data_IF_964457325383
#
_entry.id   IF_964457325383
#
_cell.length_a   1.000
_cell.length_b   1.000
_cell.length_c   1.000
_cell.angle_alpha   90.00
_cell.angle_beta   90.00
_cell.angle_gamma   90.00
#
_symmetry.space_group_name_H-M   'P 1'
#
loop_
_entity.id
_entity.type
_entity.pdbx_description
1 polymer ?
#
# COMPACT_ATOMS: atom_id res chain seq x y z
N UNK A 1 -2.28 -31.18 -1.44
CA UNK A 1 -1.16 -31.63 -1.97
C UNK A 1 -0.06 -30.53 -0.93
N UNK A 2 0.90 -31.17 -0.49
CA UNK A 2 1.82 -30.46 0.21
C UNK A 2 2.60 -29.53 -0.37
N UNK A 3 2.89 -28.26 0.44
CA UNK A 3 3.60 -26.99 -0.35
C UNK A 3 5.24 -27.39 -1.44
N UNK A 4 4.48 -27.78 -2.40
CA UNK A 4 5.48 -27.56 -3.50
C UNK A 4 6.01 -26.57 -4.49
N UNK A 5 7.23 -27.08 -4.51
CA UNK A 5 7.96 -26.17 -5.49
C UNK A 5 7.47 -25.19 -7.00
N UNK A 6 6.28 -25.43 -7.05
CA UNK A 6 5.25 -25.02 -7.81
C UNK A 6 4.54 -23.43 -6.79
N UNK A 7 4.23 -24.45 -6.08
CA UNK A 7 3.74 -23.00 -4.85
C UNK A 7 4.75 -22.12 -4.39
N UNK A 8 5.86 -23.08 -3.79
CA UNK A 8 7.09 -21.98 -3.52
C UNK A 8 7.62 -20.70 -4.44
N UNK A 9 7.70 -21.23 -6.05
CA UNK A 9 7.45 -20.32 -7.25
C UNK A 9 6.52 -19.40 -7.28
N UNK A 10 5.17 -19.34 -7.16
CA UNK A 10 3.82 -18.34 -7.39
C UNK A 10 4.25 -17.88 -6.14
N UNK A 11 4.36 -18.26 -4.47
CA UNK A 11 4.74 -17.59 -3.73
C UNK A 11 5.93 -16.79 -3.22
N UNK A 12 6.90 -16.90 -4.06
CA UNK A 12 8.25 -15.82 -4.70
C UNK A 12 8.14 -14.28 -5.25
N UNK A 13 7.32 -15.06 -6.43
CA UNK A 13 6.65 -13.96 -6.96
C UNK A 13 5.75 -12.86 -6.08
N UNK A 14 5.15 -13.61 -5.88
CA UNK A 14 3.90 -13.21 -4.74
C UNK A 14 4.64 -11.52 -3.71
N UNK A 15 5.67 -12.69 -3.32
CA UNK A 15 6.99 -11.82 -2.48
C UNK A 15 7.73 -10.81 -2.86
N UNK A 16 8.52 -10.94 -4.39
CA UNK A 16 9.03 -9.76 -4.98
C UNK A 16 7.68 -8.52 -5.07
N UNK A 17 6.92 -9.12 -5.68
CA UNK A 17 5.40 -7.66 -5.66
C UNK A 17 4.80 -7.12 -4.69
N UNK A 18 5.17 -8.01 -3.43
CA UNK A 18 4.73 -7.22 -2.49
C UNK A 18 6.53 -6.00 -1.64
N UNK A 19 7.20 -6.48 -2.04
CA UNK A 19 8.28 -5.83 -2.01
C UNK A 19 8.65 -4.44 -2.34
N UNK A 20 8.30 -4.56 -3.98
CA UNK A 20 8.55 -3.52 -4.87
C UNK A 20 7.08 -2.57 -4.74
N UNK A 21 5.69 -2.94 -4.29
CA UNK A 21 4.55 -2.00 -4.10
C UNK A 21 4.42 -1.29 -2.71
N UNK A 22 5.32 -2.17 -1.80
CA UNK A 22 5.60 -1.66 -0.26
C UNK A 22 5.30 -0.12 0.03
N UNK A 23 6.69 0.49 -0.91
CA UNK A 23 7.28 1.64 -0.71
C UNK A 23 6.80 3.02 -1.19
N UNK A 24 5.52 2.58 -1.79
CA UNK A 24 4.49 3.46 -2.05
C UNK A 24 3.92 3.76 -0.96
N UNK A 25 3.39 3.02 0.05
CA UNK A 25 2.40 3.34 1.05
C UNK A 25 3.30 4.42 2.03
N UNK A 26 4.24 4.11 2.19
CA UNK A 26 4.99 5.01 3.42
C UNK A 26 6.00 6.52 3.13
N UNK A 27 5.92 6.24 1.42
CA UNK A 27 6.71 7.75 0.50
C UNK A 27 6.05 8.55 1.35
N UNK A 28 5.09 9.15 1.48
CA UNK A 28 4.40 10.58 1.82
C UNK A 28 5.66 11.36 3.05
N UNK A 29 5.78 10.41 4.40
CA UNK A 29 6.34 10.77 5.15
C UNK A 29 7.68 11.54 4.58
N UNK A 30 8.40 10.99 3.94
CA UNK A 30 9.24 12.14 3.09
C UNK A 30 9.20 13.11 2.15
N UNK A 31 7.94 12.81 1.36
CA UNK A 31 7.29 14.11 0.36
C UNK A 31 7.01 14.91 0.65
N UNK A 32 6.13 14.81 1.86
CA UNK A 32 5.30 16.04 2.47
C UNK A 32 5.84 16.54 3.98
N UNK A 33 7.21 15.96 3.87
CA UNK A 33 7.89 16.74 5.13
C UNK A 33 7.97 18.40 4.68
N UNK A 34 7.81 18.67 5.92
CA UNK A 34 7.70 20.31 6.39
C UNK A 34 9.08 20.69 7.16
N UNK A 35 9.98 20.89 6.22
CA UNK A 35 11.31 21.57 6.45
C UNK A 35 11.18 22.75 7.69
N UNK A 36 12.14 22.83 8.38
CA UNK A 36 12.42 24.16 8.97
C UNK A 36 12.57 25.74 7.66
N UNK A 37 11.56 26.77 8.16
CA UNK A 37 11.47 27.47 7.03
C UNK A 37 11.05 28.89 7.72
N UNK A 38 11.94 29.68 6.67
CA UNK A 38 11.66 31.12 7.19
C UNK A 38 11.29 32.24 6.12
N UNK A 39 10.39 33.36 6.72
CA UNK A 39 10.13 34.53 5.35
C UNK A 39 11.54 35.14 4.91
N UNK A 40 11.21 35.02 3.67
CA UNK A 40 12.10 35.85 2.71
C UNK A 40 12.20 37.61 3.01
N UNK A 41 13.52 38.25 3.61
CA UNK A 41 13.72 39.25 3.65
C UNK A 41 13.86 40.24 2.90
N UNK A 42 13.24 40.97 2.10
CA UNK A 42 13.14 41.44 0.96
C UNK A 42 14.96 42.60 0.92
N UNK A 43 15.07 43.31 2.43
CA UNK A 43 16.58 44.05 1.91
C UNK A 43 17.66 42.80 2.70
N UNK A 44 17.19 42.29 2.95
CA UNK A 44 18.52 41.11 3.82
C UNK A 44 19.02 39.94 3.06
N UNK A 45 17.83 39.39 2.40
CA UNK A 45 18.25 38.18 1.82
C UNK A 45 18.19 38.16 0.08
N UNK A 46 19.32 37.75 -0.57
CA UNK A 46 19.56 37.21 -1.78
C UNK A 46 19.53 35.97 -2.36
N UNK A 47 19.96 35.22 -3.25
CA UNK A 47 19.52 34.13 -4.29
C UNK A 47 20.39 33.54 -3.47
N UNK A 48 21.76 33.82 -3.07
CA UNK A 48 22.85 32.79 -2.34
C UNK A 48 22.45 32.72 -0.63
N UNK A 49 21.66 33.55 -0.60
CA UNK A 49 20.81 33.37 1.24
C UNK A 49 20.81 32.06 1.82
N UNK A 50 21.37 31.60 2.87
CA UNK A 50 21.52 30.47 3.82
C UNK A 50 20.15 30.45 5.17
N UNK A 51 19.77 29.70 4.86
CA UNK A 51 18.75 29.50 6.26
C UNK A 51 18.98 30.29 7.49
N UNK A 52 20.13 29.69 7.73
CA UNK A 52 21.12 30.57 8.51
C UNK A 52 21.35 32.04 8.82
N UNK A 53 20.98 32.83 9.15
CA UNK A 53 21.29 34.35 9.15
C UNK A 53 21.60 34.93 10.53
N UNK A 54 22.63 35.80 10.60
CA UNK A 54 22.69 36.52 12.24
C UNK A 54 21.27 37.47 11.67
N UNK A 55 20.52 38.17 10.91
CA UNK A 55 19.21 38.89 10.99
C UNK A 55 18.13 38.29 10.98
N UNK A 56 18.03 37.06 11.43
CA UNK A 56 16.80 36.93 11.39
C UNK A 56 16.61 36.57 12.59
N UNK A 57 17.40 37.14 13.67
CA UNK A 57 16.67 36.78 15.12
C UNK A 57 16.06 38.42 15.31
N UNK A 58 16.47 39.24 14.74
CA UNK A 58 15.70 40.43 14.91
C UNK A 58 14.33 41.05 13.78
N UNK A 59 14.69 40.35 12.57
CA UNK A 59 13.75 40.32 11.42
C UNK A 59 12.27 39.27 11.25
N UNK A 60 12.68 38.68 12.36
CA UNK A 60 11.42 37.45 12.25
C UNK A 60 10.93 37.33 14.26
N UNK A 61 9.92 37.28 14.05
CA UNK A 61 9.42 37.19 15.58
C UNK A 61 9.51 35.68 15.99
N UNK A 62 9.87 36.17 17.53
CA UNK A 62 10.84 34.82 18.27
C UNK A 62 8.55 33.92 18.30
N UNK A 63 9.03 32.21 17.79
CA UNK A 63 7.93 31.74 17.83
C UNK A 63 7.10 31.66 16.71
N UNK A 64 7.09 32.78 15.45
CA UNK A 64 6.29 32.67 14.55
C UNK A 64 6.94 33.48 13.13
N UNK A 65 7.61 31.81 12.73
CA UNK A 65 7.75 31.93 11.12
C UNK A 65 7.16 32.23 10.05
N UNK A 66 6.13 32.45 10.36
CA UNK A 66 4.76 33.08 8.60
C UNK A 66 4.63 34.49 8.89
N UNK A 67 5.43 35.18 9.63
CA UNK A 67 5.42 36.61 9.77
C UNK A 67 6.54 37.47 9.56
N UNK A 68 6.52 38.38 9.31
CA UNK A 68 8.34 39.34 9.34
C UNK A 68 8.04 40.56 9.35
N UNK A 69 9.08 41.13 10.27
CA UNK A 69 8.86 42.43 10.26
C UNK A 69 8.73 43.50 9.76
N UNK A 70 8.15 44.79 9.48
CA UNK A 70 7.97 45.59 8.33
C UNK A 70 8.82 46.76 8.56
N UNK A 71 9.67 46.44 7.43
CA UNK A 71 10.66 48.11 7.40
C UNK A 71 10.10 49.43 7.02
N UNK A 72 10.50 49.68 8.19
CA UNK A 72 10.40 51.56 8.35
C UNK A 72 10.96 52.16 7.53
N UNK A 73 12.33 52.15 7.09
CA UNK A 73 12.72 52.66 6.45
C UNK A 73 13.31 52.32 4.78
N UNK A 74 13.23 52.57 3.64
CA UNK A 74 13.73 51.80 2.77
C UNK A 74 15.18 52.46 2.26
N UNK A 75 16.07 52.33 3.20
CA UNK A 75 17.24 52.69 2.77
C UNK A 75 18.15 51.62 3.03
N UNK A 76 18.73 50.98 2.14
CA UNK A 76 18.94 49.69 1.46
C UNK A 76 20.18 49.09 2.51
N UNK A 77 20.47 49.19 3.98
CA UNK A 77 21.02 48.62 5.17
C UNK A 77 20.06 47.68 5.94
N UNK A 78 20.05 45.91 5.71
CA UNK A 78 19.57 44.94 6.63
C UNK A 78 20.82 45.30 8.36
N UNK A 79 20.07 46.38 9.29
CA UNK A 79 20.04 46.89 10.07
C UNK A 79 18.68 46.60 11.38
N UNK A 80 19.34 46.14 12.66
CA UNK A 80 18.14 46.00 13.57
C UNK A 80 17.19 47.23 13.51
N UNK A 81 18.19 48.76 14.00
CA UNK A 81 16.64 49.40 14.00
C UNK A 81 16.02 50.04 12.57
N UNK A 82 16.10 49.21 11.55
CA UNK A 82 15.03 49.31 10.42
C UNK A 82 13.78 48.63 10.41
N UNK A 83 13.77 47.83 11.33
CA UNK A 83 12.46 47.34 11.70
C UNK A 83 11.94 47.57 12.41
N UNK A 84 10.19 47.62 12.25
CA UNK A 84 9.37 47.88 13.06
C UNK A 84 9.26 46.78 14.03
N UNK A 85 8.34 47.12 15.06
CA UNK A 85 7.57 46.06 15.63
C UNK A 85 6.08 45.13 15.26
N UNK A 86 6.21 46.09 14.20
CA UNK A 86 4.25 44.97 13.11
C UNK A 86 5.15 44.28 12.29
N UNK A 87 4.25 43.38 12.00
CA UNK A 87 4.25 41.98 11.32
C UNK A 87 3.60 41.96 9.62
N UNK A 88 3.62 41.03 9.11
CA UNK A 88 2.83 41.52 7.87
C UNK A 88 3.10 39.64 7.49
N UNK A 89 2.46 39.32 6.70
CA UNK A 89 2.52 37.82 6.27
C UNK A 89 3.46 37.63 4.98
N UNK A 90 3.84 36.83 5.28
CA UNK A 90 5.15 35.91 4.60
C UNK A 90 4.69 35.81 2.68
N UNK A 91 5.08 36.09 1.44
CA UNK A 91 4.40 35.36 0.17
C UNK A 91 5.54 34.43 0.07
N UNK A 92 7.22 34.60 0.13
CA UNK A 92 8.10 33.63 -0.23
C UNK A 92 8.79 33.40 1.34
N UNK A 93 9.42 31.98 0.73
CA UNK A 93 10.22 31.16 2.05
C UNK A 93 11.71 30.70 1.77
N UNK A 94 12.75 31.00 2.94
CA UNK A 94 13.69 30.19 3.10
C UNK A 94 13.51 28.79 3.40
N UNK A 95 14.11 27.80 2.75
CA UNK A 95 14.10 26.45 3.71
C UNK A 95 15.16 26.09 3.73
N UNK A 96 15.37 25.04 4.95
CA UNK A 96 16.90 24.61 5.26
C UNK A 96 17.03 23.15 4.89
N UNK A 97 17.48 23.48 3.58
CA UNK A 97 18.10 22.65 2.55
C UNK A 97 18.74 21.32 3.16
N UNK A 98 19.15 20.94 4.57
CA UNK A 98 20.37 20.34 4.80
C UNK A 98 19.84 18.60 5.06
N UNK A 99 18.25 18.55 5.59
CA UNK A 99 18.07 17.46 4.99
C UNK A 99 17.39 16.87 3.54
N UNK A 100 16.61 17.34 3.45
CA UNK A 100 16.25 17.18 1.70
C UNK A 100 16.56 18.40 0.96
N UNK A 101 16.90 18.10 -0.21
CA UNK A 101 16.97 19.06 -1.47
C UNK A 101 15.48 19.97 -1.68
N UNK A 102 14.91 19.06 -2.14
CA UNK A 102 13.18 19.24 -2.29
C UNK A 102 12.13 18.31 -1.36
N UNK A 103 11.21 19.02 -1.28
CA UNK A 103 9.98 18.49 -0.58
C UNK A 103 8.79 19.26 -1.53
N UNK A 104 7.79 18.00 -1.71
CA UNK A 104 6.65 18.95 -2.26
C UNK A 104 5.96 20.04 -1.43
N UNK A 105 6.41 20.13 0.08
CA UNK A 105 5.93 21.40 0.94
C UNK A 105 6.81 22.64 0.07
N UNK A 106 8.41 22.48 -0.10
CA UNK A 106 9.03 23.35 -0.44
C UNK A 106 8.97 23.61 -1.77
N UNK A 107 8.53 22.67 -2.64
CA UNK A 107 8.55 23.34 -4.54
C UNK A 107 7.10 23.79 -4.41
N UNK A 108 6.14 23.34 -3.60
CA UNK A 108 5.03 24.30 -3.62
C UNK A 108 4.24 25.35 -3.24
N UNK A 109 5.32 25.65 -2.01
CA UNK A 109 5.25 26.23 -0.75
C UNK A 109 4.15 26.07 -0.33
N UNK A 110 3.83 25.07 0.92
CA UNK A 110 2.65 24.34 1.06
C UNK A 110 2.96 24.80 2.80
N UNK A 111 3.38 25.93 3.10
CA UNK A 111 3.55 26.52 4.94
C UNK A 111 2.70 27.40 5.05
N UNK A 112 2.85 27.98 6.55
CA UNK A 112 1.87 28.15 7.10
C UNK A 112 0.46 28.56 6.82
N UNK A 113 -0.39 29.47 6.13
CA UNK A 113 -1.76 29.39 5.48
C UNK A 113 -2.25 28.43 4.85
N UNK A 114 -1.28 27.80 4.06
CA UNK A 114 -1.20 26.47 3.31
C UNK A 114 -0.49 25.11 3.74
N UNK A 115 -0.83 25.39 4.81
CA UNK A 115 -0.08 23.89 5.76
C UNK A 115 -0.82 22.20 5.59
N UNK A 116 -1.96 23.16 5.68
CA UNK A 116 -3.09 22.09 5.35
C UNK A 116 -2.57 21.13 4.17
N UNK A 117 -2.66 21.95 2.94
CA UNK A 117 -2.24 21.15 1.54
C UNK A 117 -0.76 20.07 1.53
N UNK A 118 -0.26 20.22 2.79
CA UNK A 118 0.96 19.05 2.55
C UNK A 118 -0.13 17.51 3.23
N UNK A 119 -0.34 17.55 4.27
CA UNK A 119 -1.19 16.48 4.45
C UNK A 119 -2.64 15.79 3.71
N UNK A 120 -2.91 17.10 2.49
CA UNK A 120 -4.43 16.67 1.62
C UNK A 120 -3.33 15.87 0.77
N UNK A 121 -2.31 15.67 0.30
CA UNK A 121 -1.81 14.93 -0.64
C UNK A 121 -1.62 13.38 -0.32
N UNK A 122 -1.62 13.13 1.17
CA UNK A 122 -1.64 11.69 2.03
C UNK A 122 -3.34 11.45 2.09
N UNK A 123 -3.62 12.04 2.69
CA UNK A 123 -5.38 12.04 2.21
C UNK A 123 -6.02 11.44 0.82
N UNK A 124 -5.15 12.25 -0.12
CA UNK A 124 -5.38 12.04 -1.83
C UNK A 124 -5.22 10.53 -1.94
N UNK A 125 -3.87 10.13 -1.39
CA UNK A 125 -3.43 9.05 -1.78
C UNK A 125 -4.36 7.74 -0.62
N UNK A 126 -5.07 7.87 0.04
CA UNK A 126 -5.86 7.14 1.01
C UNK A 126 -7.09 7.19 0.52
N UNK A 127 -7.35 8.08 -0.12
CA UNK A 127 -8.86 8.02 -1.03
C UNK A 127 -8.57 7.32 -2.35
N UNK A 128 -7.77 7.63 -2.67
CA UNK A 128 -6.82 6.11 -3.65
C UNK A 128 -7.07 4.92 -3.51
N UNK A 129 -6.59 4.64 -2.31
CA UNK A 129 -6.22 3.27 -1.92
C UNK A 129 -8.33 2.74 -1.67
N UNK A 130 -8.73 3.32 -1.16
CA UNK A 130 -9.91 3.26 -1.12
C UNK A 130 -10.79 3.08 -1.94
N UNK A 131 -11.20 3.77 -2.99
CA UNK A 131 -11.84 3.34 -4.36
C UNK A 131 -10.66 2.44 -5.14
N UNK A 132 -9.66 2.06 -4.74
CA UNK A 132 -8.53 1.19 -6.04
C UNK A 132 -9.10 -0.10 -5.11
N UNK A 133 -9.17 -0.48 -3.85
CA UNK A 133 -8.91 -1.38 -3.36
C UNK A 133 -11.16 -1.96 -3.60
N UNK A 134 -12.12 -1.28 -4.10
CA UNK A 134 -13.27 -1.65 -4.39
C UNK A 134 -13.44 -2.07 -5.93
N UNK A 135 -12.94 -0.93 -6.75
CA UNK A 135 -12.82 -1.06 -8.14
C UNK A 135 -11.93 -2.12 -9.18
N UNK A 136 -10.75 -2.43 -8.14
CA UNK A 136 -9.42 -3.05 -8.59
C UNK A 136 -10.07 -4.31 -8.58
N UNK A 137 -10.36 -4.69 -7.14
CA UNK A 137 -11.46 -5.84 -6.41
C UNK A 137 -12.24 -6.04 -7.53
N UNK A 138 -13.38 -5.74 -7.57
CA UNK A 138 -14.24 -6.24 -8.74
C UNK A 138 -13.94 -6.39 -9.92
N UNK A 139 -12.76 -5.52 -10.46
CA UNK A 139 -12.15 -5.66 -11.68
C UNK A 139 -11.58 -7.38 -12.06
N UNK A 140 -11.03 -7.45 -10.69
CA UNK A 140 -9.84 -8.94 -11.13
C UNK A 140 -10.88 -10.13 -10.85
N UNK A 141 -11.75 -9.68 -9.95
CA UNK A 141 -12.95 -10.77 -10.24
C UNK A 141 -13.41 -11.68 -11.38
N UNK A 142 -13.99 -10.47 -12.10
CA UNK A 142 -14.64 -10.10 -13.28
C UNK A 142 -13.73 -10.51 -14.45
N UNK A 143 -12.41 -10.02 -14.72
CA UNK A 143 -11.68 -9.98 -15.45
C UNK A 143 -10.12 -10.96 -15.48
N UNK A 144 -10.08 -11.84 -14.31
CA UNK A 144 -9.29 -11.97 -14.03
C UNK A 144 -7.80 -11.59 -13.04
N UNK A 145 -7.59 -12.59 -12.53
CA UNK A 145 -6.07 -12.44 -11.64
C UNK A 145 -5.07 -11.35 -12.46
N UNK A 146 -4.97 -11.83 -13.19
CA UNK A 146 -3.40 -11.44 -14.47
C UNK A 146 -3.78 -9.70 -14.75
N UNK A 147 -4.95 -9.64 -15.24
CA UNK A 147 -5.96 -8.06 -15.69
C UNK A 147 -5.89 -6.93 -14.09
N UNK A 148 -6.18 -7.60 -13.42
CA UNK A 148 -6.05 -6.56 -11.95
C UNK A 148 -4.85 -6.46 -12.12
N UNK A 149 -3.90 -7.44 -11.61
CA UNK A 149 -2.05 -6.88 -11.76
C UNK A 149 -1.86 -6.38 -12.62
N UNK A 150 -2.61 -5.90 -13.97
CA UNK A 150 -1.94 -5.01 -15.03
C UNK A 150 -2.17 -3.99 -14.44
N UNK A 151 -3.33 -3.89 -14.45
CA UNK A 151 -4.11 -2.38 -14.12
C UNK A 151 -3.59 -1.54 -12.91
N UNK A 152 -3.25 -2.49 -11.84
CA UNK A 152 -2.98 -1.89 -10.80
C UNK A 152 -1.35 -1.22 -11.32
N UNK A 153 -0.85 -2.49 -11.77
CA UNK A 153 1.12 -1.78 -12.21
C UNK A 153 0.63 -0.54 -12.93
N UNK A 154 -0.08 -0.48 -14.15
CA UNK A 154 -0.06 0.75 -14.93
C UNK A 154 -0.65 1.82 -14.24
N UNK A 155 -1.97 2.16 -13.03
CA UNK A 155 -2.16 2.85 -12.60
C UNK A 155 -0.67 3.11 -10.98
N UNK A 156 -0.13 2.60 -10.72
CA UNK A 156 0.89 2.20 -9.49
C UNK A 156 2.14 3.05 -10.01
N UNK A 157 2.81 2.73 -11.21
CA UNK A 157 4.21 3.05 -11.76
C UNK A 157 3.87 4.42 -12.70
N UNK A 158 2.15 4.56 -13.42
CA UNK A 158 1.92 5.41 -14.17
C UNK A 158 1.88 6.91 -13.41
N UNK A 159 0.84 6.49 -12.39
CA UNK A 159 0.25 7.74 -11.36
C UNK A 159 1.95 8.26 -10.58
N UNK A 160 2.58 6.97 -10.43
CA UNK A 160 4.04 7.44 -9.91
C UNK A 160 4.76 8.30 -10.24
N UNK A 161 5.14 7.64 -11.24
CA UNK A 161 6.29 8.67 -12.39
C UNK A 161 5.64 10.03 -12.47
N UNK A 162 3.95 10.10 -13.04
CA UNK A 162 3.36 11.13 -13.31
C UNK A 162 3.40 12.33 -12.51
N UNK A 163 3.16 11.57 -10.83
CA UNK A 163 3.59 12.78 -9.91
C UNK A 163 4.92 13.21 -9.90
N UNK A 164 5.89 12.69 -10.21
CA UNK A 164 7.14 13.04 -10.03
C UNK A 164 7.54 14.05 -11.43
N UNK A 165 6.59 13.92 -12.36
CA UNK A 165 7.04 15.09 -13.19
C UNK A 165 5.52 16.14 -13.37
N UNK A 166 5.04 16.01 -12.08
CA UNK A 166 3.65 17.34 -12.25
C UNK A 166 4.26 18.53 -11.95
N UNK A 167 3.68 19.71 -12.86
CA UNK A 167 4.07 21.12 -12.87
C UNK A 167 3.30 21.56 -11.88
N UNK A 168 2.09 21.43 -11.22
CA UNK A 168 0.83 21.87 -10.05
C UNK A 168 0.79 20.80 -9.82
N UNK A 169 0.76 21.38 -8.22
CA UNK A 169 0.31 20.67 -6.40
C UNK A 169 -1.28 20.08 -7.31
N UNK A 170 -2.03 20.62 -7.68
CA UNK A 170 -3.07 19.62 -8.18
C UNK A 170 -3.07 18.59 -9.07
N UNK A 171 -2.52 18.93 -10.30
CA UNK A 171 -1.79 17.55 -10.54
C UNK A 171 -1.57 16.50 -10.05
N UNK A 172 -0.37 16.64 -9.04
CA UNK A 172 0.28 15.89 -7.83
C UNK A 172 -0.52 15.19 -7.38
N UNK A 173 -1.51 15.72 -6.77
CA UNK A 173 -2.70 15.24 -5.44
C UNK A 173 -3.52 14.36 -6.64
N UNK A 174 -3.82 14.55 -8.29
CA UNK A 174 -4.73 13.67 -8.78
C UNK A 174 -4.06 12.15 -9.35
N UNK A 175 -2.21 12.93 -9.71
CA UNK A 175 -1.68 11.41 -9.39
C UNK A 175 -1.52 10.51 -8.48
N UNK A 176 -1.49 11.18 -7.24
CA UNK A 176 -1.63 10.65 -5.72
C UNK A 176 -2.67 9.68 -5.62
N UNK A 177 -3.68 9.88 -6.26
CA UNK A 177 -4.62 9.46 -5.64
C UNK A 177 -4.52 8.30 -6.97
N UNK A 178 -4.28 8.22 -8.09
CA UNK A 178 -4.22 6.96 -9.13
C UNK A 178 -3.02 6.36 -8.95
N UNK A 179 -1.61 6.69 -8.00
CA UNK A 179 -0.93 5.68 -7.60
C UNK A 179 -1.36 4.88 -6.26
N UNK A 180 -2.38 5.78 -5.30
CA UNK A 180 -2.90 4.83 -4.36
C UNK A 180 -3.91 3.56 -4.74
N UNK A 181 -4.97 4.42 -5.46
CA UNK A 181 -5.88 3.23 -6.32
C UNK A 181 -4.73 2.11 -6.54
N UNK A 182 -3.83 2.01 -7.43
CA UNK A 182 -2.92 0.99 -8.09
C UNK A 182 -2.16 0.33 -7.24
N UNK A 183 -1.62 0.79 -6.08
CA UNK A 183 -0.78 0.37 -4.99
C UNK A 183 -1.73 -0.57 -3.89
N UNK A 184 -3.09 -0.85 -3.70
CA UNK A 184 -3.45 -1.60 -2.93
C UNK A 184 -4.02 -2.62 -4.07
N UNK A 185 -4.81 -2.00 -5.45
CA UNK A 185 -5.00 -3.24 -6.14
C UNK A 185 -4.25 -4.38 -6.66
N UNK A 186 -2.57 -3.80 -6.65
CA UNK A 186 -1.65 -4.80 -6.77
C UNK A 186 -1.39 -5.87 -5.26
N UNK A 187 -0.93 -5.22 -4.49
CA UNK A 187 -1.31 -5.67 -3.08
C UNK A 187 -2.40 -6.92 -3.02
N UNK A 188 -3.67 -6.52 -3.21
CA UNK A 188 -4.98 -6.86 -2.61
C UNK A 188 -4.64 -8.12 -4.07
N UNK A 189 -4.78 -7.90 -5.02
CA UNK A 189 -4.90 -9.16 -6.23
C UNK A 189 -3.37 -9.79 -6.20
N UNK A 190 -2.69 -9.37 -5.69
CA UNK A 190 -1.75 -10.67 -5.59
C UNK A 190 -1.71 -11.47 -4.48
N UNK A 191 -2.03 -10.74 -3.22
CA UNK A 191 -2.25 -11.86 -2.19
C UNK A 191 -3.25 -13.08 -2.54
N UNK A 192 -4.34 -12.53 -2.89
CA UNK A 192 -5.78 -13.02 -3.12
C UNK A 192 -4.97 -14.52 -4.35
N UNK A 193 -4.16 -13.92 -5.28
CA UNK A 193 -3.87 -15.06 -5.78
C UNK A 193 -2.96 -15.81 -5.12
N UNK A 194 -2.10 -15.49 -4.56
CA UNK A 194 -0.57 -16.41 -3.85
C UNK A 194 -1.58 -17.50 -2.97
N UNK A 195 -2.86 -16.71 -2.36
CA UNK A 195 -3.86 -17.53 -0.74
C UNK A 195 -4.53 -18.49 -2.10
N UNK A 196 -4.95 -18.10 -2.95
CA UNK A 196 -5.68 -18.67 -3.96
C UNK A 196 -5.01 -20.53 -4.68
N UNK A 197 -3.84 -20.05 -4.82
CA UNK A 197 -2.72 -21.33 -4.77
C UNK A 197 -2.53 -22.19 -4.05
N UNK A 198 -2.68 -22.03 -3.02
CA UNK A 198 -1.94 -22.82 -1.67
C UNK A 198 -3.40 -23.37 -1.20
N UNK A 199 -2.74 -24.74 -0.42
CA UNK A 199 -3.93 -25.47 0.28
C UNK A 199 -4.34 -25.24 1.64
N UNK A 200 -5.38 -24.90 1.78
CA UNK A 200 -5.58 -25.02 2.65
C UNK A 200 -5.06 -24.77 3.96
N UNK A 201 -4.23 -25.81 4.50
CA UNK A 201 -2.98 -25.69 5.66
C UNK A 201 -2.27 -24.80 5.85
N UNK A 202 -1.98 -24.16 4.31
CA UNK A 202 -0.89 -23.59 4.33
C UNK A 202 -1.04 -21.78 4.30
N UNK A 203 -2.38 -21.87 4.17
CA UNK A 203 -3.22 -20.19 3.70
C UNK A 203 -3.00 -19.56 4.94
N UNK A 204 -3.15 -19.65 6.05
CA UNK A 204 -2.22 -18.72 7.34
C UNK A 204 -1.05 -18.90 7.63
N UNK A 205 -0.51 -19.68 7.17
CA UNK A 205 0.75 -19.20 7.20
C UNK A 205 1.18 -18.58 5.86
N UNK A 206 0.76 -18.09 4.92
CA UNK A 206 1.21 -18.04 3.58
C UNK A 206 0.46 -16.40 3.40
N UNK A 207 -0.64 -16.52 4.23
CA UNK A 207 -1.29 -14.97 4.66
C UNK A 207 -0.84 -14.21 5.33
N UNK A 208 -0.04 -14.65 6.40
CA UNK A 208 0.65 -13.60 7.42
C UNK A 208 2.28 -13.33 6.77
N UNK A 209 2.85 -14.79 6.08
CA UNK A 209 4.38 -14.55 6.18
C UNK A 209 4.74 -13.59 4.54
N UNK A 210 3.73 -13.32 4.12
CA UNK A 210 3.46 -11.99 2.59
C UNK A 210 3.40 -10.80 3.53
N UNK A 211 3.65 -10.60 4.43
CA UNK A 211 3.90 -9.62 4.89
C UNK A 211 5.25 -9.06 5.49
N UNK A 212 6.07 -9.57 5.51
CA UNK A 212 7.34 -10.11 5.98
C UNK A 212 8.17 -9.26 4.40
N UNK A 213 7.83 -9.57 3.22
CA UNK A 213 8.68 -8.90 2.38
C UNK A 213 7.94 -7.48 2.42
N UNK A 214 6.49 -6.78 2.42
CA UNK A 214 6.05 -5.76 2.90
C UNK A 214 6.86 -4.73 3.35
N UNK A 215 6.89 -5.24 5.11
CA UNK A 215 7.84 -4.46 5.94
C UNK A 215 9.22 -4.33 5.32
N UNK A 216 9.63 -4.97 4.44
CA UNK A 216 10.82 -5.23 3.84
C UNK A 216 10.97 -4.08 3.08
N UNK A 217 10.03 -3.98 1.71
CA UNK A 217 9.83 -3.10 1.20
C UNK A 217 9.53 -1.32 1.81
N UNK A 218 9.31 -1.44 2.29
CA UNK A 218 8.64 -0.08 3.53
C UNK A 218 9.90 0.26 3.97
N UNK A 219 10.65 -0.66 5.00
CA UNK A 219 12.16 -0.38 5.06
C UNK A 219 12.97 0.35 4.28
N UNK A 220 12.89 -0.31 3.00
CA UNK A 220 13.16 0.13 1.59
C UNK A 220 13.29 1.80 1.42
N UNK A 221 12.03 1.88 1.59
CA UNK A 221 11.89 2.96 1.36
C UNK A 221 12.60 4.53 1.99
N UNK A 222 13.07 3.88 3.96
CA UNK A 222 13.84 5.25 4.29
C UNK A 222 15.46 4.85 3.90
N UNK A 223 15.69 3.62 3.72
CA UNK A 223 17.01 3.87 2.59
C UNK A 223 16.97 4.46 1.66
N UNK A 224 16.12 4.33 0.30
CA UNK A 224 16.13 5.09 -0.64
C UNK A 224 16.25 6.37 -0.11
N UNK A 225 15.16 7.11 1.25
CA UNK A 225 15.51 8.30 1.42
C UNK A 225 16.84 8.97 1.92
N UNK A 226 18.02 8.31 2.41
CA UNK A 226 19.11 8.53 2.59
C UNK A 226 19.48 8.84 1.70
N UNK A 227 19.45 8.27 0.54
CA UNK A 227 20.93 8.59 -0.43
C UNK A 227 19.82 9.44 -1.72
N UNK A 228 18.29 9.47 -1.92
CA UNK A 228 17.57 10.25 -2.33
C UNK A 228 17.20 11.38 -1.56
N UNK A 229 17.62 12.46 -1.63
CA UNK A 229 17.35 13.83 -1.12
C UNK A 229 16.27 15.02 -1.60
N UNK A 230 16.05 14.51 -2.96
CA UNK A 230 15.03 14.97 -3.48
C UNK A 230 13.87 14.22 -4.05
N UNK A 231 12.63 14.90 -3.42
CA UNK A 231 10.92 13.79 -3.83
C UNK A 231 10.55 13.51 -4.74
N UNK A 232 11.31 14.27 -6.05
CA UNK A 232 11.05 13.77 -7.50
C UNK A 232 11.38 12.61 -7.76
N UNK A 233 12.92 12.72 -7.61
CA UNK A 233 13.66 11.23 -7.93
C UNK A 233 13.04 9.85 -6.76
N UNK A 234 12.63 10.79 -5.41
CA UNK A 234 12.34 9.40 -4.63
C UNK A 234 11.31 8.87 -4.89
N UNK A 235 10.12 10.03 -5.86
CA UNK A 235 8.48 8.94 -6.14
C UNK A 235 9.32 8.12 -7.12
N UNK A 236 10.11 8.35 -8.22
CA UNK A 236 10.31 7.43 -9.45
C UNK A 236 10.80 6.38 -8.77
N UNK A 237 11.91 6.46 -8.12
CA UNK A 237 12.70 5.38 -7.59
C UNK A 237 11.34 4.68 -7.00
N UNK A 238 10.53 4.61 -6.45
CA UNK A 238 9.70 4.14 -5.24
C UNK A 238 8.79 3.38 -6.22
N UNK A 239 8.51 3.85 -7.44
CA UNK A 239 7.49 3.58 -8.57
C UNK A 239 7.65 3.20 -9.78
N UNK A 240 8.60 3.52 -10.36
CA UNK A 240 9.32 2.77 -11.63
C UNK A 240 9.65 1.22 -11.66
N UNK A 241 10.19 0.62 -10.35
CA UNK A 241 10.14 -0.70 -10.37
C UNK A 241 8.76 -1.66 -10.31
N UNK A 242 7.94 -0.74 -10.23
CA UNK A 242 6.29 -1.75 -10.38
C UNK A 242 6.36 -1.98 -11.66
N UNK A 243 6.83 -1.18 -12.96
CA UNK A 243 6.44 -1.56 -13.96
C UNK A 243 7.26 -2.60 -14.64
N UNK A 244 7.90 -3.60 -13.99
CA UNK A 244 9.26 -4.93 -13.93
C UNK A 244 8.03 -5.83 -13.49
N UNK A 245 6.97 -5.50 -13.01
CA UNK A 245 5.38 -6.48 -12.55
C UNK A 245 4.63 -6.55 -13.79
N UNK A 246 4.76 -5.89 -15.19
CA UNK A 246 3.97 -6.29 -16.33
C UNK A 246 4.65 -7.66 -16.75
N UNK A 247 5.66 -8.17 -16.58
CA UNK A 247 6.37 -9.23 -16.67
C UNK A 247 5.31 -10.16 -16.25
N UNK A 248 4.31 -10.08 -15.10
CA UNK A 248 3.69 -11.70 -14.52
C UNK A 248 2.44 -12.05 -15.15
N UNK A 249 2.14 -10.94 -16.23
CA UNK A 249 1.35 -11.37 -17.50
C UNK A 249 1.72 -12.82 -17.85
N UNK A 250 2.77 -12.82 -18.63
CA UNK A 250 3.67 -13.80 -18.77
C UNK A 250 4.17 -15.09 -17.85
N UNK A 251 4.99 -14.72 -16.68
CA UNK A 251 5.22 -15.68 -15.89
C UNK A 251 4.51 -16.00 -14.68
N UNK A 252 3.12 -15.24 -13.56
CA UNK A 252 2.79 -16.15 -12.93
C UNK A 252 1.57 -16.82 -13.98
N UNK A 253 1.04 -18.11 -13.10
CA UNK A 253 -0.52 -18.54 -13.57
C UNK A 253 -1.29 -17.44 -12.95
N UNK A 254 -3.22 -17.89 -13.45
CA UNK A 254 -4.06 -17.19 -13.39
C UNK A 254 -4.71 -18.09 -12.25
N UNK A 255 -5.50 -18.08 -11.85
CA UNK A 255 -5.87 -18.35 -10.85
C UNK A 255 -7.43 -19.69 -11.05
N UNK A 256 -6.64 -20.66 -10.33
CA UNK A 256 -7.21 -21.71 -10.77
C UNK A 256 -8.57 -21.58 -10.35
N UNK A 257 -9.30 -21.15 -9.17
CA UNK A 257 -10.68 -20.69 -8.88
C UNK A 257 -11.79 -19.94 -9.21
N UNK A 258 -10.88 -18.97 -10.30
CA UNK A 258 -11.59 -18.16 -10.74
C UNK A 258 -11.92 -18.83 -12.30
N UNK A 259 -11.09 -19.52 -13.32
CA UNK A 259 -11.23 -20.35 -14.31
C UNK A 259 -11.91 -21.00 -13.83
N UNK A 260 -12.13 -22.00 -13.21
CA UNK A 260 -13.40 -22.74 -12.59
C UNK A 260 -14.24 -22.49 -12.64
N UNK A 261 -14.44 -21.01 -11.87
CA UNK A 261 -16.33 -19.84 -11.50
C UNK A 261 -16.85 -19.77 -13.10
N UNK A 262 -15.51 -19.32 -14.01
CA UNK A 262 -15.80 -18.74 -15.61
C UNK A 262 -15.95 -19.97 -16.75
N UNK A 263 -16.32 -21.34 -15.58
CA UNK A 263 -16.28 -22.75 -16.45
C UNK A 263 -15.14 -22.48 -18.13
N UNK A 264 -14.16 -22.35 -17.80
CA UNK A 264 -13.01 -22.45 -18.54
C UNK A 264 -12.17 -23.13 -17.61
N UNK A 265 -12.64 -24.51 -17.68
CA UNK A 265 -12.11 -26.06 -16.91
C UNK A 265 -10.70 -26.39 -17.55
N UNK A 266 -10.57 -26.33 -19.03
CA UNK A 266 -9.55 -27.00 -19.70
C UNK A 266 -8.00 -26.05 -19.51
N UNK A 267 -8.18 -24.67 -19.23
CA UNK A 267 -7.63 -23.52 -18.86
C UNK A 267 -7.08 -24.22 -17.62
N UNK A 268 -7.70 -24.11 -16.51
CA UNK A 268 -7.55 -24.53 -14.99
C UNK A 268 -6.59 -25.98 -14.88
N UNK A 269 -7.20 -27.21 -15.60
CA UNK A 269 -6.49 -28.45 -15.92
C UNK A 269 -5.04 -27.87 -16.20
N UNK A 270 -4.82 -26.93 -17.37
CA UNK A 270 -3.47 -26.91 -17.65
C UNK A 270 -2.55 -26.43 -16.83
N UNK A 271 -2.97 -25.65 -15.91
CA UNK A 271 -2.19 -24.99 -15.22
C UNK A 271 -1.78 -26.58 -13.63
N UNK A 272 -3.11 -26.78 -13.45
CA UNK A 272 -3.30 -27.77 -12.51
C UNK A 272 -1.89 -28.60 -12.69
N UNK A 273 -2.00 -29.13 -13.87
CA UNK A 273 -1.16 -30.30 -14.94
C UNK A 273 0.55 -29.83 -14.97
N UNK A 274 0.44 -28.44 -15.33
CA UNK A 274 1.63 -27.42 -14.77
C UNK A 274 2.11 -27.73 -13.99
N UNK A 275 1.32 -27.16 -12.49
CA UNK A 275 1.91 -27.55 -11.21
C UNK A 275 2.16 -29.15 -10.84
N UNK A 276 1.09 -29.95 -11.41
CA UNK A 276 1.48 -31.30 -10.86
C UNK A 276 3.12 -31.88 -11.47
N UNK A 277 3.56 -31.53 -12.97
CA UNK A 277 4.59 -31.75 -13.37
C UNK A 277 5.59 -31.15 -12.34
N UNK A 278 5.66 -29.85 -12.24
CA UNK A 278 6.54 -29.37 -11.47
C UNK A 278 7.21 -30.07 -10.28
N UNK A 279 5.87 -29.97 -9.68
CA UNK A 279 5.96 -30.64 -8.40
C UNK A 279 6.59 -32.34 -8.47
N UNK A 280 6.75 -32.99 -9.51
CA UNK A 280 6.75 -34.12 -9.67
C UNK A 280 5.77 -35.23 -9.12
N UNK A 281 4.60 -35.03 -9.04
CA UNK A 281 3.07 -35.83 -8.34
C UNK A 281 2.15 -36.15 -9.66
N UNK A 282 1.57 -37.06 -9.34
CA UNK A 282 0.58 -37.40 -10.59
C UNK A 282 -0.66 -36.97 -10.33
N UNK A 283 -1.36 -36.21 -11.69
CA UNK A 283 -2.44 -35.71 -11.28
C UNK A 283 -3.50 -37.04 -11.24
N UNK A 284 -4.45 -37.11 -10.20
CA UNK A 284 -5.39 -38.17 -10.30
C UNK A 284 -6.43 -38.32 -11.64
N UNK A 285 -6.68 -39.76 -12.35
CA UNK A 285 -7.51 -39.75 -13.40
C UNK A 285 -8.44 -38.98 -13.58
N UNK A 286 -8.97 -39.31 -12.48
CA UNK A 286 -10.59 -38.40 -12.69
C UNK A 286 -10.74 -37.02 -12.71
N UNK A 287 -9.71 -36.26 -12.95
CA UNK A 287 -9.95 -34.84 -13.16
C UNK A 287 -8.90 -35.08 -14.36
N UNK A 288 -8.73 -36.04 -15.17
CA UNK A 288 -8.59 -35.90 -16.42
C UNK A 288 -9.41 -36.59 -17.32
N UNK A 289 -11.13 -37.17 -17.11
CA UNK A 289 -12.33 -37.47 -17.79
C UNK A 289 -12.65 -36.04 -18.47
N UNK A 290 -13.20 -35.87 -19.70
CA UNK A 290 -14.22 -34.99 -19.92
C UNK A 290 -15.47 -34.82 -19.71
N UNK A 291 -15.99 -36.35 -19.44
CA UNK A 291 -17.26 -36.27 -19.16
C UNK A 291 -18.03 -36.34 -18.20
N UNK A 292 -16.96 -36.15 -16.89
CA UNK A 292 -17.91 -35.65 -15.16
C UNK A 292 -16.80 -34.81 -14.96
N UNK A 293 -16.61 -33.83 -15.59
CA UNK A 293 -15.71 -32.87 -14.67
C UNK A 293 -16.59 -32.04 -13.90
N UNK A 294 -17.03 -32.75 -12.46
CA UNK A 294 -17.02 -31.79 -11.39
C UNK A 294 -15.81 -31.47 -11.07
N UNK A 295 -15.32 -31.09 -11.51
CA UNK A 295 -14.13 -29.69 -10.46
C UNK A 295 -14.63 -29.84 -9.45
N UNK A 296 -14.65 -30.70 -8.31
CA UNK A 296 -14.61 -30.66 -7.17
C UNK A 296 -14.13 -29.38 -6.86
N UNK A 297 -14.31 -27.77 -6.06
CA UNK A 297 -13.74 -26.76 -5.54
C UNK A 297 -12.60 -27.18 -5.64
N UNK A 298 -11.30 -26.23 -5.10
CA UNK A 298 -10.44 -26.88 -4.78
C UNK A 298 -9.96 -26.99 -3.52
N UNK A 299 -10.60 -26.99 -2.63
CA UNK A 299 -10.48 -27.25 -1.64
C UNK A 299 -10.89 -28.87 -1.02
N UNK A 300 -11.48 -29.52 -1.78
CA UNK A 300 -11.45 -31.42 -2.15
C UNK A 300 -10.64 -31.45 -3.10
N UNK A 301 -9.96 -30.69 -4.45
CA UNK A 301 -8.81 -31.21 -4.82
C UNK A 301 -7.35 -31.00 -4.12
N UNK A 302 -7.48 -30.01 -3.30
CA UNK A 302 -6.14 -29.55 -2.18
C UNK A 302 -6.56 -30.80 -0.82
N UNK A 303 -7.21 -31.49 -0.52
CA UNK A 303 -8.02 -32.23 0.60
C UNK A 303 -7.68 -34.08 0.34
N UNK A 304 -7.29 -34.47 -0.50
CA UNK A 304 -6.95 -35.38 -0.89
C UNK A 304 -5.78 -36.04 0.17
N UNK A 305 -6.19 -36.20 1.42
CA UNK A 305 -5.75 -37.15 2.53
C UNK A 305 -6.25 -37.48 3.32
N UNK A 306 -7.37 -38.49 3.64
CA UNK A 306 -8.16 -39.38 4.35
C UNK A 306 -9.13 -38.44 5.20
N UNK A 307 -10.48 -39.32 4.64
CA UNK A 307 -11.37 -39.12 6.01
C UNK A 307 -13.08 -38.48 5.35
N UNK A 308 -13.69 -39.26 4.83
CA UNK A 308 -15.16 -38.68 4.66
C UNK A 308 -15.58 -36.83 4.60
N UNK A 309 -15.67 -36.74 2.75
CA UNK A 309 -16.20 -35.38 2.41
C UNK A 309 -17.82 -36.14 2.71
N UNK A 310 -17.98 -34.75 3.51
CA UNK A 310 -19.31 -33.92 3.35
C UNK A 310 -19.50 -33.34 2.03
N UNK A 311 -20.39 -34.25 1.36
CA UNK A 311 -20.82 -33.78 0.21
C UNK A 311 -21.57 -32.14 0.43
N UNK A 312 -21.02 -31.03 0.27
CA UNK A 312 -21.85 -29.84 0.39
C UNK A 312 -21.84 -29.46 -1.25
N UNK A 313 -23.23 -30.22 -1.66
CA UNK A 313 -23.52 -29.84 -3.47
C UNK A 313 -24.37 -28.61 -3.31
N UNK A 314 -22.92 -27.87 -3.87
CA UNK A 314 -23.58 -26.76 -4.08
C UNK A 314 -24.87 -27.10 -5.52
N UNK A 315 -26.16 -26.62 -5.11
CA UNK A 315 -27.47 -26.89 -5.79
C UNK A 315 -26.94 -26.16 -7.59
N UNK A 316 -27.17 -26.71 -8.60
CA UNK A 316 -26.73 -26.31 -9.58
C UNK A 316 -27.53 -24.70 -10.14
N UNK A 317 -26.85 -23.90 -10.89
CA UNK A 317 -26.69 -22.29 -11.19
C UNK A 317 -28.79 -22.50 -11.38
N UNK A 318 -29.12 -21.36 -10.63
CA UNK A 318 -30.73 -20.89 -10.96
C UNK A 318 -29.76 -19.55 -10.59
N UNK A 319 -29.79 -18.63 -11.84
CA UNK A 319 -29.25 -17.40 -12.61
C UNK A 319 -27.49 -16.78 -11.88
N UNK A 320 -27.12 -16.72 -13.07
CA UNK A 320 -26.07 -15.89 -12.40
C UNK A 320 -26.41 -14.52 -11.97
N UNK A 321 -26.89 -14.48 -10.75
CA UNK A 321 -27.43 -12.68 -9.97
C UNK A 321 -25.65 -12.68 -9.72
N UNK A 322 -25.38 -11.46 -10.85
CA UNK A 322 -23.79 -11.30 -10.55
C UNK A 322 -23.98 -10.29 -9.11
N UNK A 323 -23.32 -11.08 -7.85
CA UNK A 323 -23.42 -10.89 -6.76
C UNK A 323 -22.46 -9.86 -6.82
N UNK A 324 -23.25 -8.64 -6.15
CA UNK A 324 -22.26 -7.29 -6.37
C UNK A 324 -21.67 -6.58 -4.74
N UNK A 325 -21.05 -6.02 -4.40
CA UNK A 325 -20.86 -5.30 -3.37
C UNK A 325 -22.09 -4.79 -2.24
N UNK A 326 -23.41 -4.14 -2.92
CA UNK A 326 -24.67 -4.22 -2.26
C UNK A 326 -25.25 -5.12 -1.61
N UNK A 327 -25.01 -6.71 -1.90
CA UNK A 327 -25.44 -8.04 -1.93
C UNK A 327 -24.72 -8.56 -0.25
N UNK A 328 -23.52 -7.71 0.33
CA UNK A 328 -22.57 -8.05 1.74
C UNK A 328 -24.06 -7.13 2.60
N UNK A 329 -24.97 -6.05 1.92
CA UNK A 329 -25.85 -5.75 3.21
C UNK A 329 -27.00 -6.29 2.78
N UNK A 330 -26.96 -7.38 2.41
CA UNK A 330 -28.80 -7.71 1.80
C UNK A 330 -29.53 -8.71 2.72
N UNK A 331 -28.54 -9.34 3.33
CA UNK A 331 -28.90 -10.66 4.45
C UNK A 331 -28.59 -9.40 6.19
N UNK A 332 -29.36 -9.89 7.39
CA UNK A 332 -29.07 -9.39 8.61
C UNK A 332 -27.88 -9.90 8.99
N UNK A 333 -27.15 -11.49 9.11
CA UNK A 333 -26.21 -11.84 9.35
C UNK A 333 -25.03 -11.26 8.26
N UNK A 334 -24.98 -11.44 7.13
CA UNK A 334 -24.05 -10.45 6.12
C UNK A 334 -23.45 -9.35 6.80
N UNK A 335 -24.31 -8.33 6.58
CA UNK A 335 -24.24 -7.40 6.97
C UNK A 335 -23.73 -7.03 8.25
N UNK A 336 -23.89 -8.06 9.28
CA UNK A 336 -23.08 -7.72 10.71
C UNK A 336 -22.23 -8.23 10.53
N UNK A 337 -21.22 -9.17 9.68
CA UNK A 337 -20.42 -9.91 9.63
C UNK A 337 -19.18 -8.63 8.85
N UNK A 338 -20.36 -7.77 8.11
CA UNK A 338 -19.73 -6.75 7.02
C UNK A 338 -19.08 -5.26 7.87
N UNK A 339 -20.02 -5.22 8.76
CA UNK A 339 -19.84 -4.09 9.78
C UNK A 339 -18.79 -4.45 10.66
N UNK A 340 -18.73 -5.43 10.78
CA UNK A 340 -17.78 -5.85 11.84
C UNK A 340 -16.28 -6.01 11.47
N UNK A 341 -16.13 -6.25 10.15
CA UNK A 341 -14.92 -6.43 9.30
C UNK A 341 -14.61 -4.79 8.82
N UNK A 342 -15.37 -4.48 8.27
CA UNK A 342 -15.21 -2.95 8.02
C UNK A 342 -14.14 -1.97 9.44
N UNK A 343 -14.96 -1.91 10.32
CA UNK A 343 -14.68 -1.17 11.73
C UNK A 343 -13.33 -1.97 11.90
N UNK A 344 -13.04 -3.56 11.87
CA UNK A 344 -11.82 -4.03 12.74
C UNK A 344 -10.74 -3.57 11.43
N UNK A 345 -11.48 -3.60 10.29
CA UNK A 345 -10.09 -2.58 9.88
C UNK A 345 -9.56 -1.44 9.77
N UNK A 346 -10.49 -0.48 9.50
CA UNK A 346 -10.32 0.68 10.04
C UNK A 346 -9.76 1.22 11.22
N UNK A 347 -9.79 0.21 12.15
CA UNK A 347 -9.09 1.02 13.61
C UNK A 347 -7.87 0.09 13.13
N UNK A 348 -7.34 -1.09 12.51
CA UNK A 348 -6.06 -1.32 12.67
C UNK A 348 -5.52 -0.38 11.57
N UNK A 349 -5.88 -0.38 10.68
CA UNK A 349 -5.36 0.84 9.86
C UNK A 349 -4.87 2.16 9.98
N UNK A 350 -6.15 2.32 10.98
CA UNK A 350 -6.02 3.89 11.85
C UNK A 350 -5.12 4.34 12.20
N UNK A 351 -4.24 2.87 13.34
CA UNK A 351 -3.43 2.76 14.48
C UNK A 351 -2.46 2.36 13.46
N UNK A 352 -2.18 1.85 12.13
CA UNK A 352 -1.04 1.33 11.61
C UNK A 352 -0.43 2.16 11.18
N UNK A 353 -1.05 3.22 9.99
CA UNK A 353 -0.68 4.76 9.84
C UNK A 353 -0.05 5.20 10.69
N UNK A 354 -1.53 5.91 11.51
CA UNK A 354 -0.92 6.74 12.28
C UNK A 354 0.51 6.65 13.03
N UNK A 355 0.61 5.45 13.32
CA UNK A 355 2.06 4.80 14.04
C UNK A 355 3.09 5.22 13.62
N UNK A 356 3.07 4.70 11.79
CA UNK A 356 3.87 5.28 10.53
C UNK A 356 4.09 6.43 10.90
N UNK A 357 3.32 7.27 10.24
CA UNK A 357 3.16 9.00 9.91
C UNK A 357 4.10 9.34 11.40
N UNK A 358 3.46 8.80 12.61
CA UNK A 358 4.54 9.78 13.80
C UNK A 358 5.96 8.96 13.69
N UNK A 359 6.23 8.31 12.80
CA UNK A 359 8.01 7.36 13.10
C UNK A 359 9.10 8.91 12.82
N UNK A 360 8.78 9.46 11.85
CA UNK A 360 9.45 10.88 11.35
C UNK A 360 9.53 12.02 13.04
N UNK A 361 8.76 11.70 13.57
CA UNK A 361 8.32 13.02 14.76
C UNK A 361 9.42 12.00 16.31
N UNK A 362 10.50 11.15 16.01
CA UNK A 362 10.74 10.64 17.12
C UNK A 362 12.02 11.51 17.15
N UNK A 363 12.83 11.84 18.60
CA UNK A 363 14.02 12.66 18.57
C UNK A 363 15.18 11.69 18.04
N UNK A 364 15.85 12.49 16.92
CA UNK A 364 17.33 11.38 16.80
C UNK A 364 16.82 11.53 14.84
N UNK A 365 17.57 10.30 14.43
CA UNK A 365 17.71 10.28 13.00
C UNK A 365 16.77 10.12 12.58
N UNK A 366 15.86 10.61 11.44
CA UNK A 366 14.28 10.23 10.83
C UNK A 366 14.64 9.10 10.07
N UNK A 367 16.06 8.36 9.23
CA UNK A 367 16.04 7.40 8.60
C UNK A 367 15.98 6.15 9.47
N UNK A 368 16.62 5.88 10.34
CA UNK A 368 17.03 5.06 11.67
C UNK A 368 15.83 4.39 12.34
N UNK A 369 14.74 5.37 12.89
CA UNK A 369 13.87 5.81 13.37
C UNK A 369 12.43 5.25 12.26
N UNK A 370 13.01 5.44 11.15
CA UNK A 370 11.55 4.90 10.23
C UNK A 370 11.98 3.49 9.94
N UNK A 371 13.33 3.34 9.54
CA UNK A 371 13.58 1.67 9.02
C UNK A 371 13.40 0.74 10.13
N UNK A 372 13.86 0.99 11.51
CA UNK A 372 13.61 0.69 12.83
C UNK A 372 12.29 0.29 13.44
N UNK A 373 11.18 1.12 12.80
CA UNK A 373 9.71 1.27 12.92
C UNK A 373 9.14 -0.31 11.94
N UNK A 374 9.41 -0.20 10.66
CA UNK A 374 9.12 -0.71 9.94
C UNK A 374 9.63 -2.26 9.96
N UNK A 375 11.02 -2.49 10.18
CA UNK A 375 11.50 -3.92 10.66
C UNK A 375 11.02 -4.08 12.09
N UNK A 376 10.57 -3.66 13.40
CA UNK A 376 9.64 -4.29 14.18
C UNK A 376 8.11 -4.89 13.66
N UNK A 377 7.93 -4.96 12.63
CA UNK A 377 6.15 -5.68 11.98
C UNK A 377 6.83 -7.30 11.83
N UNK A 378 8.18 -7.03 11.27
CA UNK A 378 8.76 -8.66 11.00
C UNK A 378 8.21 -9.46 12.63
N UNK A 379 8.97 -9.30 13.45
CA UNK A 379 8.91 -9.77 14.80
C UNK A 379 7.43 -9.94 15.18
N UNK A 380 6.84 -9.06 14.82
CA UNK A 380 5.27 -8.95 15.19
C UNK A 380 4.69 -10.27 14.80
N UNK A 381 4.88 -9.99 13.16
CA UNK A 381 4.12 -11.00 11.97
C UNK A 381 4.51 -13.01 12.53
N UNK A 382 5.94 -12.76 13.52
CA UNK A 382 6.03 -14.04 13.38
C UNK A 382 5.69 -14.37 14.51
N UNK A 383 5.25 -13.57 15.60
CA UNK A 383 4.64 -13.65 17.10
C UNK A 383 3.27 -13.98 16.83
N UNK A 384 2.38 -13.34 15.72
CA UNK A 384 1.08 -13.24 15.43
C UNK A 384 0.70 -14.62 15.06
N UNK A 385 1.79 -15.26 13.83
CA UNK A 385 1.68 -16.49 13.52
C UNK A 385 1.56 -17.69 14.73
N UNK A 386 2.30 -17.32 15.52
CA UNK A 386 2.73 -18.16 16.62
C UNK A 386 1.35 -18.72 17.65
N UNK A 387 0.97 -17.20 17.93
CA UNK A 387 -0.64 -17.17 18.67
C UNK A 387 -1.61 -17.98 17.83
N UNK A 388 -2.08 -17.42 16.50
CA UNK A 388 -2.75 -18.31 15.90
C UNK A 388 -3.02 -19.45 15.39
N UNK A 389 -1.85 -19.97 15.40
CA UNK A 389 -1.35 -21.58 15.20
C UNK A 389 -2.10 -22.54 16.62
N UNK A 390 -2.36 -22.09 17.76
CA UNK A 390 -2.59 -22.16 18.66
C UNK A 390 -4.09 -22.78 19.16
N UNK A 391 -4.16 -24.40 19.07
CA UNK A 391 -5.60 -24.65 18.72
C UNK A 391 -6.36 -24.13 19.90
N UNK A 392 -5.90 -23.68 20.75
CA UNK A 392 -7.49 -23.03 21.35
C UNK A 392 -7.47 -21.84 20.73
N UNK A 393 -7.43 -21.13 19.92
CA UNK A 393 -7.87 -19.61 19.27
C UNK A 393 -8.63 -20.27 18.00
N UNK A 394 -7.99 -21.14 17.65
CA UNK A 394 -8.71 -21.39 15.91
C UNK A 394 -10.15 -22.48 16.59
N UNK A 395 -10.48 -22.49 17.80
CA UNK A 395 -11.56 -23.32 18.52
C UNK A 395 -12.26 -21.78 18.66
N UNK A 396 -12.01 -20.89 19.03
CA UNK A 396 -12.93 -19.54 19.49
C UNK A 396 -13.56 -18.57 18.02
N UNK A 397 -12.45 -19.06 17.08
CA UNK A 397 -12.65 -18.47 15.89
C UNK A 397 -14.07 -19.46 14.96
N UNK A 398 -14.04 -20.61 15.41
CA UNK A 398 -14.66 -21.60 14.96
C UNK A 398 -16.20 -21.44 15.61
N UNK A 399 -15.84 -21.58 16.81
CA UNK A 399 -17.25 -20.59 17.50
C UNK A 399 -18.10 -19.41 17.10
N UNK A 400 -16.86 -18.33 16.77
CA UNK A 400 -18.09 -17.22 16.40
C UNK A 400 -18.13 -17.43 14.70
N UNK A 401 -17.92 -17.97 14.06
CA UNK A 401 -18.55 -18.47 12.43
C UNK A 401 -19.17 -19.38 12.52
N UNK A 402 -19.89 -20.57 13.73
CA UNK A 402 -20.71 -21.25 13.72
C UNK A 402 -21.93 -20.66 14.92
N UNK A 403 -22.36 -19.73 15.15
CA UNK A 403 -23.47 -19.74 15.57
C UNK A 403 -24.54 -19.79 14.63
N UNK A 404 -24.98 -21.56 14.68
CA UNK A 404 -26.12 -22.37 14.04
C UNK A 404 -25.90 -23.41 14.17
N UNK A 405 -26.07 -24.39 15.44
CA UNK A 405 -26.42 -25.54 15.30
C UNK A 405 -27.88 -25.64 15.97
N UNK A 406 -28.47 -26.02 15.18
CA UNK A 406 -29.59 -27.41 15.81
C UNK A 406 -29.39 -28.41 15.02
#
# INVERSE_FOLDING_TARGET
MDFGRAQLYVYGLAWLAAVISAPVYVDSIFLIMTLPHRCVVPSCDDNSTQYNQTFVEWAIPEGDQCHVRILENITDQCHPDTFSNLTTSCSEWVYDTSLFSATTVTEFDLTCDRAFLGPLAGSMYMIGMLVGAIVIGDLADRFGRKNGILVSVLLLGGGGVLSAVSPTYYMFLLMRFFTGAGGVGLFQVIFVLAVEFVGAKWRTFCGIFIEVPFALGESLTGVMAIFIRDWRYLQVAVTAPAFLLITYNWIMPESVRWLVAQDRKTEARKIIERAARFNAVEVPKYMLDDDNVQVSTIDGVLSVSNSKVELVSETKPEDQIKKTVIDLLRTPNMRKRSFNMFFCWAVCTLVYYGLSSNSGNLGGNIFVNFIATMLIEIPSYIFSFLVLDRPALTGLCRLSSSEHCP
#
